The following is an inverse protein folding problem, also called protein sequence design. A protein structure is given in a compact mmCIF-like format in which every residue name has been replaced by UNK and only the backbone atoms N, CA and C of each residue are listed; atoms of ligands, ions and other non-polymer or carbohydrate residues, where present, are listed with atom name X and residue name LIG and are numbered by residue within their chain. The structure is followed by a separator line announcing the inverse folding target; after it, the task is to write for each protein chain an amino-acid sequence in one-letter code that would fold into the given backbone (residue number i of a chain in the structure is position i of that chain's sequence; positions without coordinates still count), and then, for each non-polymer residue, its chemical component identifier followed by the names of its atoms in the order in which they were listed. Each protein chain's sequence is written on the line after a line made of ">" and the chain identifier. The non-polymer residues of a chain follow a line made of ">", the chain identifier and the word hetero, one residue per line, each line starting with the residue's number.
data_IF_836902362993
#
_entry.id   IF_836902362993
#
_cell.length_a   1.000
_cell.length_b   1.000
_cell.length_c   1.000
_cell.angle_alpha   90.00
_cell.angle_beta   90.00
_cell.angle_gamma   90.00
#
_symmetry.space_group_name_H-M   'P 1'
#
loop_
_entity.id
_entity.type
_entity.pdbx_description
1 polymer ?
#
# COMPACT_ATOMS: atom_id res chain seq x y z
N UNK A 1 16.85 -8.13 14.74
CA UNK A 1 16.55 -6.82 13.61
C UNK A 1 15.14 -5.98 14.12
N UNK A 2 14.60 -6.04 14.63
CA UNK A 2 13.71 -5.20 15.29
C UNK A 2 14.28 -4.05 15.82
N UNK A 3 14.88 -4.31 16.67
CA UNK A 3 15.50 -3.20 17.73
C UNK A 3 16.85 -1.92 16.52
N UNK A 4 16.91 -2.68 15.58
CA UNK A 4 17.79 -1.92 14.92
C UNK A 4 17.29 -0.91 14.05
N UNK A 5 16.08 -0.81 14.11
CA UNK A 5 14.84 -0.36 13.09
C UNK A 5 14.52 1.01 14.31
N UNK A 6 14.05 1.05 15.27
CA UNK A 6 13.91 2.02 16.40
C UNK A 6 14.45 3.17 16.08
N UNK A 7 13.69 4.21 15.53
CA UNK A 7 13.64 5.57 15.34
C UNK A 7 14.09 5.66 14.47
N UNK A 8 14.46 5.06 13.13
CA UNK A 8 14.65 4.79 11.93
C UNK A 8 13.45 5.06 11.03
N UNK A 9 13.40 5.43 9.73
CA UNK A 9 12.45 4.95 9.00
C UNK A 9 13.01 3.39 8.46
N UNK A 10 12.17 2.28 8.37
CA UNK A 10 12.27 0.99 8.59
C UNK A 10 11.16 0.60 7.07
N UNK A 11 10.54 1.57 6.30
CA UNK A 11 9.36 1.29 5.22
C UNK A 11 10.40 0.48 3.88
N UNK A 12 11.61 0.60 3.86
CA UNK A 12 12.11 -0.40 2.71
C UNK A 12 12.14 -1.53 3.12
N UNK A 13 12.12 -1.56 4.74
CA UNK A 13 12.90 -2.89 4.62
C UNK A 13 12.09 -3.49 5.30
N UNK A 14 10.55 -3.22 5.04
CA UNK A 14 8.87 -3.91 5.39
C UNK A 14 8.65 -4.23 4.12
N UNK A 15 8.90 -3.97 3.04
CA UNK A 15 8.33 -3.63 1.48
C UNK A 15 9.48 -4.69 0.67
N UNK A 16 10.14 -5.44 0.67
CA UNK A 16 11.02 -5.95 0.68
C UNK A 16 12.26 -5.16 0.58
N UNK A 17 12.65 -4.55 0.55
CA UNK A 17 14.16 -4.12 0.60
C UNK A 17 14.80 -4.96 1.37
N UNK A 18 15.36 -5.99 2.60
CA UNK A 18 15.59 -7.06 3.31
C UNK A 18 14.94 -7.97 3.45
N UNK A 19 13.18 -8.14 3.51
CA UNK A 19 12.64 -9.15 4.07
C UNK A 19 11.40 -8.44 2.97
N UNK A 20 10.76 -9.20 2.35
CA UNK A 20 9.18 -8.88 2.06
C UNK A 20 7.85 -9.84 2.68
N UNK A 21 7.33 -9.06 3.00
CA UNK A 21 6.18 -9.65 4.10
C UNK A 21 5.14 -9.73 3.51
N UNK A 22 4.44 -10.41 4.27
CA UNK A 22 3.23 -11.24 3.58
C UNK A 22 1.79 -9.94 3.96
N UNK A 23 0.52 -10.34 3.06
CA UNK A 23 -0.45 -8.80 3.41
C UNK A 23 -1.01 -9.27 4.94
N UNK A 24 -1.04 -10.66 5.83
CA UNK A 24 -1.44 -10.79 6.85
C UNK A 24 -0.82 -10.04 8.15
N UNK A 25 1.01 -9.38 7.74
CA UNK A 25 1.69 -8.55 8.33
C UNK A 25 1.64 -7.11 8.16
N UNK A 26 1.19 -6.66 6.49
CA UNK A 26 0.83 -5.06 6.19
C UNK A 26 -0.39 -4.70 7.31
N UNK A 27 -1.58 -6.23 7.04
CA UNK A 27 -2.80 -5.79 8.02
C UNK A 27 -2.53 -5.66 9.18
N UNK A 28 -1.40 -6.31 10.10
CA UNK A 28 -1.40 -6.33 11.45
C UNK A 28 -0.64 -5.28 11.42
N UNK A 29 0.16 -4.90 10.97
CA UNK A 29 0.83 -3.44 11.37
C UNK A 29 -0.47 -2.10 11.08
N UNK A 30 -1.06 -2.51 10.26
CA UNK A 30 -2.30 -1.40 10.52
C UNK A 30 -3.36 -1.30 11.62
N UNK A 31 -3.10 -2.50 12.43
CA UNK A 31 -3.85 -1.95 13.54
C UNK A 31 -2.54 -1.68 15.22
N UNK A 32 -1.29 -1.47 14.71
CA UNK A 32 -0.33 -0.94 15.28
C UNK A 32 0.10 0.42 15.35
N UNK A 33 -0.82 1.13 14.26
CA UNK A 33 -0.27 2.40 14.08
C UNK A 33 -1.00 3.12 15.20
N UNK A 34 -0.17 4.20 15.45
CA UNK A 34 -0.18 5.29 17.04
C UNK A 34 -0.04 6.50 16.23
N UNK A 35 0.24 7.17 14.70
CA UNK A 35 1.00 8.17 14.98
C UNK A 35 1.44 8.63 13.49
N UNK A 36 1.48 9.75 12.98
CA UNK A 36 1.80 9.85 11.91
C UNK A 36 3.15 11.04 11.66
N UNK A 37 4.37 11.09 10.85
CA UNK A 37 5.12 11.46 11.23
C UNK A 37 5.00 12.28 10.04
N UNK A 38 5.22 13.89 10.68
CA UNK A 38 4.76 15.36 10.22
C UNK A 38 6.11 15.27 8.52
N UNK A 39 5.52 15.02 7.79
CA UNK A 39 6.94 15.04 6.22
C UNK A 39 6.97 13.82 6.33
N UNK A 40 6.80 12.78 6.68
CA UNK A 40 6.50 11.49 6.53
C UNK A 40 6.22 11.45 4.61
N UNK A 41 7.13 11.04 3.74
CA UNK A 41 6.45 10.86 2.55
C UNK A 41 6.47 9.43 2.30
N UNK A 42 5.22 8.83 1.25
CA UNK A 42 4.96 7.82 0.72
C UNK A 42 6.54 7.46 -0.74
N UNK A 43 6.78 6.46 -0.72
CA UNK A 43 7.68 6.04 -1.51
C UNK A 43 7.15 6.66 -3.24
N UNK A 44 8.12 7.13 -3.28
CA UNK A 44 7.84 7.69 -4.63
C UNK A 44 7.47 7.00 -5.92
N UNK A 45 8.16 5.75 -6.18
CA UNK A 45 8.67 4.46 -7.09
C UNK A 45 7.23 3.81 -7.00
N UNK A 46 6.28 3.98 -5.93
CA UNK A 46 5.05 3.44 -5.56
C UNK A 46 3.72 4.13 -6.23
N UNK A 47 4.00 5.66 -6.11
CA UNK A 47 3.64 6.45 -7.11
C UNK A 47 3.08 6.29 -8.66
N UNK A 48 4.41 6.11 -9.30
CA UNK A 48 4.68 5.94 -10.49
C UNK A 48 3.91 4.45 -11.23
N UNK A 49 3.77 3.53 -10.52
CA UNK A 49 3.18 1.99 -10.58
C UNK A 49 1.67 2.34 -10.30
N UNK A 50 1.23 3.06 -9.63
CA UNK A 50 -0.20 3.23 -9.62
C UNK A 50 -0.60 4.12 -10.36
N UNK A 51 -0.28 4.86 -11.46
CA UNK A 51 -0.54 6.00 -12.45
C UNK A 51 -0.58 4.51 -13.38
N UNK A 52 0.38 4.10 -13.90
CA UNK A 52 0.63 2.86 -14.69
C UNK A 52 -0.93 1.84 -14.68
N UNK A 53 -0.96 1.33 -13.54
CA UNK A 53 -2.20 0.49 -13.33
C UNK A 53 -3.66 0.99 -13.33
N UNK A 54 -4.03 2.30 -13.69
CA UNK A 54 -5.09 3.23 -14.24
C UNK A 54 -5.67 2.74 -15.13
N UNK A 55 -4.46 1.94 -16.21
CA UNK A 55 -5.53 1.41 -17.58
C UNK A 55 -5.64 0.28 -17.59
N UNK A 56 -6.20 -0.66 -16.88
CA UNK A 56 -6.19 -2.30 -16.63
C UNK A 56 -7.37 -2.17 -16.47
N UNK A 57 -8.22 -2.13 -17.63
CA UNK A 57 -9.69 -2.59 -18.01
C UNK A 57 -9.93 -4.00 -16.73
N UNK A 58 -11.03 -4.06 -16.10
CA UNK A 58 -11.24 -4.91 -14.84
C UNK A 58 -11.92 -5.92 -16.03
N UNK A 59 -11.20 -6.97 -15.70
CA UNK A 59 -11.48 -8.07 -15.71
C UNK A 59 -13.00 -8.98 -15.65
N UNK A 60 -13.50 -9.34 -16.37
CA UNK A 60 -14.99 -9.57 -15.88
C UNK A 60 -14.89 -11.46 -15.69
N UNK A 61 -15.74 -11.76 -14.77
CA UNK A 61 -15.72 -13.65 -15.16
C UNK A 61 -16.47 -13.75 -15.94
N UNK A 62 -16.87 -14.94 -15.87
CA UNK A 62 -17.35 -15.76 -17.48
C UNK A 62 -18.78 -15.67 -16.66
N UNK A 63 -19.44 -15.46 -16.00
CA UNK A 63 -20.49 -14.58 -15.59
C UNK A 63 -20.81 -13.44 -15.75
N UNK A 64 -20.06 -12.35 -16.24
CA UNK A 64 -20.03 -11.10 -16.79
C UNK A 64 -19.87 -10.24 -15.51
N UNK A 65 -19.75 -10.83 -14.38
CA UNK A 65 -19.24 -9.87 -13.22
C UNK A 65 -17.65 -9.33 -13.33
N UNK A 66 -17.66 -8.46 -12.60
CA UNK A 66 -16.51 -7.40 -12.42
C UNK A 66 -15.84 -8.34 -11.14
N UNK A 67 -14.64 -8.83 -11.58
CA UNK A 67 -13.53 -9.27 -10.61
C UNK A 67 -13.43 -8.17 -10.22
N UNK A 68 -13.69 -8.19 -8.70
CA UNK A 68 -12.67 -7.27 -7.76
C UNK A 68 -11.37 -7.93 -7.48
N UNK A 69 -9.68 -7.32 -7.85
CA UNK A 69 -8.75 -7.94 -7.48
C UNK A 69 -8.19 -7.11 -5.96
N UNK A 70 -7.23 -7.34 -5.47
CA UNK A 70 -6.69 -6.78 -4.58
C UNK A 70 -6.10 -5.42 -4.43
N UNK A 71 -6.81 -4.66 -3.46
CA UNK A 71 -6.63 -3.17 -4.20
C UNK A 71 -7.88 -1.99 -4.60
N UNK A 72 -8.74 -3.09 -5.21
CA UNK A 72 -9.69 -2.40 -5.71
C UNK A 72 -11.24 -2.72 -4.93
N UNK A 73 -10.86 -3.06 -4.31
CA UNK A 73 -12.19 -2.84 -3.31
C UNK A 73 -12.90 -1.85 -2.42
N UNK A 74 -14.25 -2.04 -2.75
CA UNK A 74 -15.45 -1.13 -2.24
C UNK A 74 -15.28 -0.42 -0.76
N UNK A 75 -14.53 -1.16 -0.26
CA UNK A 75 -14.11 -0.57 1.10
C UNK A 75 -13.01 0.46 1.62
N UNK A 76 -12.30 0.59 0.21
CA UNK A 76 -11.06 1.07 -0.07
C UNK A 76 -11.02 2.53 0.29
N UNK A 77 -11.20 3.45 1.32
CA UNK A 77 -11.49 4.63 1.16
C UNK A 77 -10.36 5.39 0.11
N UNK A 78 -10.92 6.38 -0.86
CA UNK A 78 -9.76 6.90 -1.57
C UNK A 78 -9.31 7.53 -0.63
N UNK A 79 -7.43 8.05 -0.68
CA UNK A 79 -6.57 8.69 -0.05
C UNK A 79 -7.21 10.26 -1.24
N UNK A 80 -7.38 11.33 0.06
CA UNK A 80 -7.52 12.54 -0.84
C UNK A 80 -6.45 13.08 -1.69
N UNK A 81 -7.05 13.56 -2.74
CA UNK A 81 -5.71 13.84 -3.53
C UNK A 81 -5.58 15.91 -3.05
N UNK A 82 -4.26 16.08 -2.93
CA UNK A 82 -3.84 17.05 -2.72
C UNK A 82 -4.26 18.07 -4.14
N UNK A 83 -5.21 18.89 -3.62
CA UNK A 83 -5.26 20.08 -5.05
C UNK A 83 -4.11 20.76 -4.57
N UNK A 84 -2.89 20.99 -5.69
CA UNK A 84 -2.25 22.46 -5.20
C UNK A 84 -2.04 23.93 -5.74
#
# INVERSE_FOLDING_TARGET
>A
MINSGIGKDATAMFNGGVYNHSNAAHNLLSTMRVGVIRGGCEVEIWKRAQRENKEVESVRDEYGNRIVRAGSQVTKIPEPIPTA
#
